data_IF_586179239642
#
_entry.id   IF_586179239642
#
_cell.length_a   1.000
_cell.length_b   1.000
_cell.length_c   1.000
_cell.angle_alpha   90.00
_cell.angle_beta   90.00
_cell.angle_gamma   90.00
#
_symmetry.space_group_name_H-M   'P 1'
#
loop_
_entity.id
_entity.type
_entity.pdbx_description
1 polymer ?
#
# COMPACT_ATOMS: atom_id res chain seq x y z
N UNK A 1 -0.20 -7.91 -35.97
CA UNK A 1 0.40 -7.19 -34.50
C UNK A 1 1.51 -6.74 -34.24
N UNK A 2 1.32 -5.76 -33.75
CA UNK A 2 2.99 -4.94 -32.98
C UNK A 2 3.73 -6.09 -32.61
N UNK A 3 4.66 -5.91 -33.02
CA UNK A 3 5.82 -6.67 -32.48
C UNK A 3 5.92 -6.79 -31.01
N UNK A 4 5.09 -7.39 -30.13
CA UNK A 4 5.51 -6.85 -28.50
C UNK A 4 6.92 -7.63 -28.22
N UNK A 5 7.07 -8.22 -28.59
CA UNK A 5 8.74 -8.30 -28.41
C UNK A 5 10.23 -7.33 -28.94
N UNK A 6 9.92 -6.56 -30.40
CA UNK A 6 10.47 -6.02 -30.41
C UNK A 6 10.51 -4.64 -29.68
N UNK A 7 8.77 -4.09 -29.25
CA UNK A 7 8.30 -3.18 -28.85
C UNK A 7 9.43 -3.03 -27.41
N UNK A 8 9.32 -4.39 -26.54
CA UNK A 8 9.79 -4.58 -25.62
C UNK A 8 11.28 -4.22 -25.54
N UNK A 9 12.24 -4.69 -26.74
CA UNK A 9 13.67 -4.58 -26.80
C UNK A 9 13.98 -3.48 -26.89
N UNK A 10 12.94 -2.64 -27.50
CA UNK A 10 13.12 -1.14 -27.89
C UNK A 10 13.29 -0.25 -26.22
N UNK A 11 12.30 -0.60 -25.35
CA UNK A 11 12.28 -0.16 -24.04
C UNK A 11 13.14 -0.31 -23.39
N UNK A 12 13.61 -1.66 -23.58
CA UNK A 12 15.05 -1.56 -22.68
C UNK A 12 16.28 -1.04 -23.18
N UNK A 13 16.27 -1.16 -24.38
CA UNK A 13 17.69 -0.28 -25.20
C UNK A 13 17.30 1.27 -25.04
N UNK A 14 16.12 1.66 -24.73
CA UNK A 14 16.12 3.15 -24.32
C UNK A 14 16.36 3.83 -23.22
N UNK A 15 16.21 2.83 -21.72
CA UNK A 15 16.65 2.60 -20.57
C UNK A 15 17.58 2.63 -20.35
N UNK A 16 18.70 2.10 -21.01
CA UNK A 16 20.09 1.34 -21.36
C UNK A 16 20.63 0.52 -20.70
N UNK A 17 19.30 -1.09 -20.34
CA UNK A 17 19.29 -1.80 -19.89
C UNK A 17 19.63 -3.06 -20.96
N UNK A 18 20.86 -3.96 -20.74
CA UNK A 18 21.15 -4.81 -21.76
C UNK A 18 20.04 -6.57 -21.16
N UNK A 19 19.10 -6.70 -22.61
CA UNK A 19 18.42 -7.52 -21.84
C UNK A 19 18.73 -9.23 -21.46
N UNK A 20 18.34 -9.56 -20.37
CA UNK A 20 19.25 -11.09 -20.41
C UNK A 20 18.30 -11.87 -21.27
N UNK A 21 19.38 -13.06 -21.70
CA UNK A 21 19.01 -14.17 -21.79
C UNK A 21 18.23 -15.14 -21.80
N UNK A 22 17.99 -15.39 -20.12
CA UNK A 22 17.27 -16.65 -19.53
C UNK A 22 16.19 -16.12 -18.76
N UNK A 23 15.68 -15.00 -19.32
CA UNK A 23 14.21 -14.77 -18.73
C UNK A 23 13.36 -14.13 -20.22
N UNK A 24 11.98 -14.42 -20.71
CA UNK A 24 11.56 -13.48 -21.81
C UNK A 24 11.37 -11.95 -21.29
N UNK A 25 11.26 -11.44 -22.45
CA UNK A 25 11.85 -10.01 -22.52
C UNK A 25 10.46 -8.85 -21.80
N UNK A 26 8.93 -9.86 -22.49
CA UNK A 26 7.61 -8.95 -21.35
C UNK A 26 8.20 -8.96 -19.80
N UNK A 27 8.46 -10.19 -19.42
CA UNK A 27 9.07 -10.66 -17.64
C UNK A 27 9.81 -9.31 -17.59
N UNK A 28 10.97 -9.26 -17.95
CA UNK A 28 11.92 -8.28 -17.86
C UNK A 28 11.17 -7.03 -17.64
N UNK A 29 10.36 -6.89 -18.38
CA UNK A 29 9.95 -4.79 -18.19
C UNK A 29 9.03 -5.02 -17.19
N UNK A 30 8.02 -6.10 -17.00
CA UNK A 30 7.24 -5.75 -15.81
C UNK A 30 8.27 -6.09 -14.69
N UNK A 31 9.37 -7.08 -14.41
CA UNK A 31 10.21 -6.68 -13.01
C UNK A 31 10.87 -5.09 -13.08
N UNK A 32 11.22 -4.75 -14.26
CA UNK A 32 11.46 -3.44 -14.10
C UNK A 32 10.45 -2.70 -14.12
N UNK A 33 9.20 -2.54 -14.24
CA UNK A 33 8.69 -1.41 -13.92
C UNK A 33 7.93 -2.12 -12.41
N UNK A 34 8.07 -3.20 -12.33
CA UNK A 34 7.95 -3.39 -10.14
C UNK A 34 9.01 -2.69 -9.82
N UNK A 35 10.34 -2.92 -10.30
CA UNK A 35 11.26 -2.09 -9.34
C UNK A 35 11.65 -1.19 -9.34
N UNK A 36 10.71 -0.31 -10.50
CA UNK A 36 11.08 1.15 -10.51
C UNK A 36 9.98 1.60 -9.63
N UNK A 37 8.53 1.03 -9.96
CA UNK A 37 7.59 0.83 -8.68
C UNK A 37 8.45 0.95 -7.46
N UNK A 38 8.70 -0.09 -6.83
CA UNK A 38 9.90 -0.22 -5.32
C UNK A 38 10.45 1.05 -5.49
N UNK A 39 11.47 1.73 -6.33
CA UNK A 39 12.45 2.49 -6.27
C UNK A 39 11.38 4.01 -6.26
N UNK A 40 10.35 4.17 -6.64
CA UNK A 40 9.67 5.29 -6.59
C UNK A 40 8.97 5.03 -5.04
N UNK A 41 8.12 3.80 -4.90
CA UNK A 41 7.63 3.79 -3.45
C UNK A 41 8.63 3.87 -2.29
N UNK A 42 10.10 3.80 -2.12
CA UNK A 42 11.19 3.51 -1.56
C UNK A 42 11.78 5.08 -1.44
N UNK A 43 11.39 5.73 -2.87
CA UNK A 43 12.00 7.46 -2.66
C UNK A 43 11.08 7.93 -2.23
N UNK A 44 9.81 7.79 -2.33
CA UNK A 44 8.78 8.32 -1.43
C UNK A 44 8.36 8.52 0.13
N UNK A 45 9.22 7.55 0.14
CA UNK A 45 8.70 6.03 1.32
C UNK A 45 10.15 6.69 2.73
N UNK A 46 9.80 7.62 3.48
CA UNK A 46 10.99 7.92 4.33
C UNK A 46 10.32 7.76 6.17
N UNK A 47 11.11 7.09 6.99
CA UNK A 47 10.44 6.66 8.17
C UNK A 47 9.77 7.56 8.62
N UNK A 48 8.65 7.14 9.17
CA UNK A 48 7.75 7.60 10.16
C UNK A 48 7.78 6.85 11.08
N UNK A 49 8.77 7.28 12.06
CA UNK A 49 8.72 6.80 13.66
C UNK A 49 7.31 6.47 14.03
N UNK A 50 7.30 5.81 14.78
CA UNK A 50 6.17 5.97 15.87
C UNK A 50 5.69 7.49 16.51
N UNK A 51 5.22 7.85 16.15
CA UNK A 51 4.96 9.57 17.08
C UNK A 51 4.05 8.36 18.44
N UNK A 52 4.97 9.18 19.19
CA UNK A 52 4.57 9.06 20.85
C UNK A 52 4.08 9.84 21.51
N UNK A 53 3.01 9.65 21.70
CA UNK A 53 2.10 10.77 22.68
C UNK A 53 1.44 12.28 21.63
N UNK A 54 0.73 11.83 21.14
CA UNK A 54 -0.24 12.66 20.54
C UNK A 54 -1.90 11.71 21.32
N UNK A 55 -2.50 12.06 21.72
CA UNK A 55 -3.62 11.43 22.55
C UNK A 55 -4.66 10.45 21.61
N UNK A 56 -3.77 9.16 21.44
CA UNK A 56 -4.56 8.42 20.27
C UNK A 56 -5.80 8.44 19.98
N UNK A 57 -6.28 9.06 18.67
CA UNK A 57 -7.78 9.07 18.40
C UNK A 57 -7.93 7.56 18.50
N UNK A 58 -9.11 7.48 19.02
CA UNK A 58 -10.22 6.72 19.27
C UNK A 58 -11.07 6.30 18.59
N UNK A 59 -11.07 5.11 17.46
CA UNK A 59 -12.39 4.39 17.13
C UNK A 59 -13.26 5.41 17.10
N UNK A 60 -13.71 5.27 18.05
CA UNK A 60 -15.35 5.92 18.24
C UNK A 60 -15.50 7.39 18.28
N UNK A 61 -14.24 7.93 18.31
CA UNK A 61 -14.14 9.64 18.07
C UNK A 61 -14.22 10.04 16.36
N UNK A 62 -13.65 8.87 15.85
CA UNK A 62 -13.23 8.67 14.32
C UNK A 62 -14.20 8.39 13.24
N UNK A 63 -15.17 7.34 14.00
CA UNK A 63 -16.44 6.47 13.03
C UNK A 63 -16.94 7.15 12.04
N UNK A 64 -17.93 7.97 13.16
CA UNK A 64 -18.78 9.08 12.06
C UNK A 64 -18.06 9.68 11.01
N UNK A 65 -16.75 10.04 11.42
CA UNK A 65 -16.23 10.87 10.26
C UNK A 65 -15.56 9.93 9.04
N UNK A 66 -15.06 8.66 9.50
CA UNK A 66 -14.93 8.03 8.40
C UNK A 66 -16.04 7.56 7.58
N UNK A 67 -17.20 6.71 7.94
CA UNK A 67 -18.88 7.06 7.65
C UNK A 67 -19.01 8.06 6.42
N UNK A 68 -18.78 9.28 6.98
CA UNK A 68 -19.28 10.11 5.73
C UNK A 68 -18.42 10.59 5.00
N UNK A 69 -17.20 10.50 5.21
CA UNK A 69 -16.04 10.92 4.12
C UNK A 69 -16.19 9.64 2.80
N UNK A 70 -16.07 8.14 3.47
CA UNK A 70 -16.24 6.80 2.80
C UNK A 70 -17.75 7.00 2.01
N UNK A 71 -18.85 7.80 2.36
CA UNK A 71 -20.23 7.69 1.53
C UNK A 71 -19.95 8.35 0.65
N UNK A 72 -19.24 9.97 0.64
CA UNK A 72 -19.48 11.15 -0.07
C UNK A 72 -18.04 10.88 -1.34
N UNK A 73 -17.41 9.95 -0.88
CA UNK A 73 -16.14 9.83 -1.71
C UNK A 73 -15.99 9.65 -2.83
N UNK A 74 -15.21 10.29 -3.69
CA UNK A 74 -15.13 10.09 -5.79
C UNK A 74 -13.84 10.07 -6.05
N UNK A 75 -13.39 9.36 -6.56
CA UNK A 75 -12.50 9.50 -7.20
C UNK A 75 -12.13 10.30 -8.48
N UNK A 76 -10.95 11.24 -7.93
CA UNK A 76 -10.82 12.66 -8.73
C UNK A 76 -10.42 11.77 -10.47
N UNK A 77 -11.69 12.83 -11.06
CA UNK A 77 -11.58 12.18 -12.53
C UNK A 77 -10.40 12.15 -13.31
N UNK A 78 -9.05 12.92 -12.96
CA UNK A 78 -7.92 13.14 -13.38
C UNK A 78 -6.87 11.56 -13.13
N UNK A 79 -7.44 11.43 -11.89
CA UNK A 79 -6.97 10.06 -11.10
C UNK A 79 -7.13 8.73 -11.87
N UNK A 80 -8.11 8.74 -12.52
CA UNK A 80 -8.69 7.12 -13.09
C UNK A 80 -8.03 6.36 -13.13
N UNK A 81 -7.25 6.46 -14.34
CA UNK A 81 -6.15 5.99 -15.07
C UNK A 81 -4.96 5.21 -13.72
N UNK A 82 -4.19 6.23 -12.85
CA UNK A 82 -3.67 5.78 -11.62
C UNK A 82 -4.32 4.76 -10.76
N UNK A 83 -5.58 4.88 -10.53
CA UNK A 83 -6.27 4.06 -9.69
C UNK A 83 -6.89 2.69 -10.19
N UNK A 84 -7.16 2.51 -11.43
CA UNK A 84 -6.97 1.52 -12.42
C UNK A 84 -6.14 1.07 -12.34
N UNK A 85 -4.79 1.35 -12.18
CA UNK A 85 -4.07 0.73 -12.10
C UNK A 85 -3.20 0.03 -10.72
N UNK A 86 -3.63 0.26 -9.86
CA UNK A 86 -3.65 0.09 -8.46
C UNK A 86 -4.59 -0.92 -8.54
N UNK A 87 -6.25 -0.67 -9.06
CA UNK A 87 -6.81 -2.28 -9.25
C UNK A 87 -6.46 -3.29 -9.61
N UNK A 88 -6.07 -3.09 -10.66
CA UNK A 88 -5.24 -4.49 -11.43
C UNK A 88 -4.29 -5.08 -10.77
N UNK A 89 -3.20 -4.12 -9.92
CA UNK A 89 -2.24 -4.87 -9.19
C UNK A 89 -2.74 -5.46 -8.11
N UNK A 90 -3.52 -4.83 -7.46
CA UNK A 90 -4.43 -5.61 -6.53
C UNK A 90 -5.16 -6.88 -7.14
N UNK A 91 -5.95 -6.80 -7.75
CA UNK A 91 -6.48 -8.36 -8.72
C UNK A 91 -5.10 -9.29 -9.35
N UNK A 92 -4.06 -8.86 -9.62
CA UNK A 92 -2.99 -9.53 -9.79
C UNK A 92 -2.26 -9.96 -8.63
N UNK A 93 -2.34 -9.73 -7.32
CA UNK A 93 -1.92 -10.27 -5.84
C UNK A 93 -2.79 -10.95 -5.67
N UNK A 94 -4.17 -11.47 -5.80
CA UNK A 94 -5.38 -11.42 -5.35
C UNK A 94 -4.95 -12.88 -4.61
N UNK A 95 -4.43 -13.56 -5.38
CA UNK A 95 -4.30 -15.26 -5.02
C UNK A 95 -3.16 -15.26 -3.68
N UNK A 96 -2.57 -14.40 -3.26
CA UNK A 96 -1.16 -14.59 -2.52
C UNK A 96 -1.94 -13.80 -1.27
N UNK A 97 -3.02 -12.93 -1.68
CA UNK A 97 -3.44 -12.28 -0.18
C UNK A 97 -4.53 -13.23 -0.03
N UNK A 98 -5.05 -13.53 -0.72
CA UNK A 98 -6.32 -15.03 -0.52
C UNK A 98 -5.56 -16.01 1.06
N UNK A 99 -4.41 -16.71 0.24
CA UNK A 99 -3.29 -17.23 0.87
C UNK A 99 -3.26 -16.99 2.92
N UNK A 100 -2.79 -15.52 2.77
CA UNK A 100 -2.95 -14.78 3.88
C UNK A 100 -4.09 -15.01 4.80
N UNK A 101 -5.29 -14.42 3.79
CA UNK A 101 -6.65 -14.46 4.20
C UNK A 101 -6.87 -15.65 5.17
N UNK A 102 -6.77 -17.24 4.54
CA UNK A 102 -7.18 -18.29 5.00
C UNK A 102 -6.53 -18.88 6.47
N UNK A 103 -5.49 -18.03 6.56
CA UNK A 103 -4.21 -18.50 7.61
C UNK A 103 -4.64 -17.18 8.71
N UNK A 104 -4.94 -16.06 8.95
CA UNK A 104 -4.94 -14.37 9.66
C UNK A 104 -6.75 -14.41 9.61
N UNK A 105 -7.53 -14.66 9.03
CA UNK A 105 -8.68 -14.04 8.65
C UNK A 105 -9.02 -12.95 8.13
N UNK A 106 -7.99 -12.19 8.52
CA UNK A 106 -7.87 -10.71 7.67
C UNK A 106 -8.31 -11.13 6.36
N UNK A 107 -9.20 -9.90 5.51
CA UNK A 107 -9.66 -9.89 4.33
C UNK A 107 -8.71 -9.84 3.00
N UNK A 108 -8.77 -10.16 2.20
CA UNK A 108 -7.73 -10.20 1.21
C UNK A 108 -7.21 -8.88 0.85
N UNK A 109 -8.37 -8.35 0.33
CA UNK A 109 -8.57 -6.64 0.20
C UNK A 109 -7.87 -5.80 1.11
N UNK A 110 -7.72 -6.09 2.17
CA UNK A 110 -7.05 -4.96 2.98
C UNK A 110 -5.47 -5.68 3.05
N UNK A 111 -5.00 -7.04 3.04
CA UNK A 111 -3.54 -7.46 3.32
C UNK A 111 -3.41 -6.50 1.51
N UNK A 112 -3.85 -6.59 0.65
CA UNK A 112 -3.45 -6.11 -0.54
C UNK A 112 -3.17 -4.41 -0.37
N UNK A 113 -4.14 -4.05 -0.04
CA UNK A 113 -4.39 -2.08 0.19
C UNK A 113 -2.47 -1.89 1.56
N UNK A 114 -3.12 -2.80 2.00
CA UNK A 114 -1.51 -2.91 3.07
C UNK A 114 -0.51 -2.96 2.24
N UNK A 115 -0.20 -3.82 0.96
CA UNK A 115 0.47 -4.61 0.72
C UNK A 115 0.78 -3.06 -0.65
N UNK A 116 -0.15 -2.05 -1.07
CA UNK A 116 -0.02 -1.37 -2.19
C UNK A 116 0.77 -0.26 -1.33
N UNK A 117 0.41 0.20 -0.27
CA UNK A 117 0.66 1.15 0.67
C UNK A 117 2.09 0.92 1.35
N UNK A 118 2.33 0.18 1.98
CA UNK A 118 3.41 0.05 2.42
C UNK A 118 5.20 -0.66 1.52
N UNK A 119 4.55 -1.69 0.32
CA UNK A 119 5.68 -2.17 -0.49
C UNK A 119 5.91 -1.71 -1.32
N UNK A 120 4.49 -1.25 -1.96
CA UNK A 120 4.67 -0.85 -3.47
C UNK A 120 3.85 -2.18 -4.28
N UNK A 121 3.27 -3.12 -3.85
CA UNK A 121 2.92 -4.44 -4.39
C UNK A 121 4.25 -5.48 -4.27
N UNK A 122 5.72 -5.28 -4.00
CA UNK A 122 6.46 -5.66 -4.06
C UNK A 122 6.48 -7.11 -3.36
N UNK A 123 6.26 -8.22 -3.90
CA UNK A 123 6.03 -9.47 -3.05
C UNK A 123 8.01 -9.79 -2.94
N UNK A 124 8.75 -9.24 -3.28
CA UNK A 124 10.68 -9.49 -2.85
C UNK A 124 10.61 -8.79 -1.50
N UNK A 125 9.77 -7.84 -1.38
CA UNK A 125 9.93 -6.98 -0.17
C UNK A 125 8.79 -7.56 1.08
N UNK A 126 9.31 -7.11 2.47
CA UNK A 126 8.54 -7.24 3.81
C UNK A 126 7.48 -6.15 3.72
N UNK A 127 6.38 -7.08 4.09
CA UNK A 127 4.70 -6.17 4.16
C UNK A 127 4.60 -5.27 5.03
N UNK A 128 5.72 -5.17 6.19
CA UNK A 128 6.08 -4.41 7.28
C UNK A 128 5.83 -2.88 6.71
N UNK A 129 7.04 -2.85 5.66
CA UNK A 129 7.52 -1.59 5.24
C UNK A 129 8.66 -1.75 3.86
N UNK A 130 8.59 -2.84 3.23
CA UNK A 130 9.18 -3.06 1.93
C UNK A 130 10.46 -3.39 2.06
N UNK A 131 11.11 -3.83 3.09
CA UNK A 131 12.66 -4.09 3.11
C UNK A 131 12.71 -4.77 2.34
N UNK A 132 13.83 -5.41 1.73
CA UNK A 132 13.62 -6.77 1.38
C UNK A 132 13.81 -8.07 1.73
N UNK A 133 13.13 -8.96 1.47
CA UNK A 133 13.42 -10.71 2.45
C UNK A 133 14.38 -11.20 2.05
N UNK A 134 15.65 -10.33 1.76
CA UNK A 134 16.74 -11.13 2.36
C UNK A 134 17.41 -10.80 3.67
N UNK A 135 16.95 -9.94 4.07
CA UNK A 135 17.49 -9.94 5.47
C UNK A 135 15.75 -9.63 6.35
N UNK A 136 16.25 -9.15 8.09
CA UNK A 136 15.01 -8.53 8.68
C UNK A 136 14.84 -7.18 8.67
N UNK A 137 13.72 -6.53 8.41
CA UNK A 137 13.62 -5.08 8.42
C UNK A 137 14.80 -4.49 8.99
N UNK A 138 15.20 -3.15 8.14
CA UNK A 138 15.95 -1.97 9.02
C UNK A 138 15.14 -1.04 9.30
N UNK A 139 14.25 -0.84 8.31
CA UNK A 139 13.24 0.45 8.45
C UNK A 139 11.96 0.07 9.45
N UNK A 140 11.28 1.16 10.18
CA UNK A 140 10.74 0.56 11.31
C UNK A 140 9.25 -0.14 10.71
N UNK A 141 9.06 -1.44 11.51
CA UNK A 141 9.53 -1.49 12.59
C UNK A 141 10.66 -2.31 12.45
N UNK A 142 11.67 -1.92 13.37
CA UNK A 142 13.03 -2.80 12.93
C UNK A 142 12.99 -4.76 13.94
N UNK A 143 13.87 -5.25 13.12
CA UNK A 143 14.31 -6.50 13.25
C UNK A 143 13.13 -7.42 13.41
N UNK A 144 12.08 -7.34 11.89
CA UNK A 144 10.96 -8.03 11.93
C UNK A 144 11.47 -9.20 10.38
N UNK A 145 11.00 -10.45 10.39
CA UNK A 145 9.88 -10.89 11.78
C UNK A 145 10.57 -11.07 12.47
N UNK A 146 10.08 -12.04 13.83
CA UNK A 146 10.85 -11.77 15.38
C UNK A 146 11.53 -13.01 15.41
N UNK A 147 10.67 -14.81 14.63
CA UNK A 147 11.27 -15.84 13.90
C UNK A 147 11.79 -15.46 12.47
N UNK A 148 12.63 -15.75 11.88
CA UNK A 148 13.74 -15.26 10.87
C UNK A 148 14.55 -16.89 10.41
N UNK A 149 14.03 -17.59 9.37
CA UNK A 149 14.66 -18.61 8.69
C UNK A 149 14.79 -18.40 7.55
N UNK A 150 16.23 -18.18 7.34
CA UNK A 150 16.64 -17.70 5.54
C UNK A 150 16.35 -18.63 4.73
N UNK A 151 15.58 -19.02 3.65
CA UNK A 151 15.29 -17.97 3.04
C UNK A 151 13.89 -17.54 3.24
N UNK A 152 13.44 -16.48 3.82
CA UNK A 152 11.59 -16.44 4.50
C UNK A 152 11.26 -15.74 3.05
N UNK A 153 10.21 -16.28 2.98
CA UNK A 153 9.23 -16.32 1.94
C UNK A 153 8.37 -14.81 2.35
N UNK A 154 7.43 -14.17 1.26
CA UNK A 154 6.54 -13.08 1.43
C UNK A 154 5.52 -13.80 2.30
N UNK A 155 4.45 -14.71 2.49
CA UNK A 155 3.82 -15.11 3.36
C UNK A 155 4.19 -15.01 5.03
N UNK A 156 5.46 -15.55 5.10
CA UNK A 156 5.92 -15.42 6.38
C UNK A 156 6.16 -14.11 6.79
N UNK A 157 6.15 -13.39 5.75
CA UNK A 157 6.73 -11.79 6.36
C UNK A 157 4.85 -11.09 6.81
N UNK A 158 3.94 -11.44 5.91
CA UNK A 158 2.90 -10.99 5.65
C UNK A 158 2.41 -11.40 6.81
N UNK A 159 2.43 -12.56 7.40
CA UNK A 159 1.66 -12.83 8.60
C UNK A 159 2.06 -12.13 9.95
N UNK A 160 3.43 -12.60 10.00
CA UNK A 160 4.13 -11.49 11.29
C UNK A 160 3.95 -9.88 11.31
N UNK A 161 3.59 -9.56 10.04
CA UNK A 161 2.96 -7.60 9.92
C UNK A 161 1.65 -7.88 10.41
N UNK A 162 1.03 -8.51 10.09
CA UNK A 162 -0.46 -8.62 10.48
C UNK A 162 -0.66 -9.06 11.88
N UNK A 163 -0.18 -10.06 12.85
CA UNK A 163 0.13 -10.67 14.04
C UNK A 163 0.86 -9.34 14.92
N UNK A 164 1.97 -8.59 14.71
CA UNK A 164 2.26 -7.60 15.27
C UNK A 164 1.03 -6.54 15.93
N UNK A 165 0.48 -6.16 14.18
CA UNK A 165 -0.71 -5.60 14.42
C UNK A 165 -1.80 -5.77 14.84
N UNK A 166 -1.61 -7.09 15.73
CA UNK A 166 -3.02 -7.82 16.47
C UNK A 166 -4.04 -7.53 15.50
N UNK A 167 -3.85 -8.10 14.28
CA UNK A 167 -5.22 -8.23 13.22
C UNK A 167 -5.54 -9.60 12.75
N UNK A 168 -4.69 -10.38 13.56
CA UNK A 168 -4.90 -11.67 13.14
C UNK A 168 -6.46 -12.31 14.28
N UNK A 169 -7.38 -12.90 13.33
CA UNK A 169 -8.26 -13.50 14.08
C UNK A 169 -9.37 -11.96 14.45
N UNK A 170 -9.24 -10.82 13.50
CA UNK A 170 -10.23 -9.99 14.09
C UNK A 170 -11.27 -10.13 13.08
N UNK A 171 -12.61 -10.20 13.40
CA UNK A 171 -13.79 -10.31 12.25
C UNK A 171 -14.34 -8.79 11.97
N UNK A 172 -14.43 -7.75 12.59
CA UNK A 172 -14.97 -6.45 12.74
C UNK A 172 -14.03 -6.14 10.87
N UNK A 173 -14.75 -6.06 10.25
CA UNK A 173 -14.15 -5.52 8.95
C UNK A 173 -14.66 -4.38 8.25
N UNK A 174 -16.36 -4.11 8.87
CA UNK A 174 -16.81 -3.45 8.30
C UNK A 174 -15.29 -1.46 7.86
N UNK A 175 -16.37 -0.82 7.31
CA UNK A 175 -15.45 0.12 6.00
C UNK A 175 -14.87 0.84 6.99
N UNK A 176 -15.37 1.48 8.29
CA UNK A 176 -14.80 2.42 8.99
C UNK A 176 -13.74 1.84 9.94
N UNK A 177 -14.01 0.44 10.44
CA UNK A 177 -13.12 0.35 11.31
C UNK A 177 -11.45 -0.16 10.46
N UNK A 178 -12.13 -0.40 9.49
CA UNK A 178 -10.96 -1.03 8.20
C UNK A 178 -9.92 0.22 7.92
N UNK A 179 -10.84 1.20 7.49
CA UNK A 179 -10.14 3.03 7.41
C UNK A 179 -9.15 3.18 8.92
N UNK A 180 -9.91 2.76 9.96
CA UNK A 180 -9.26 2.97 11.14
C UNK A 180 -8.11 2.77 11.49
N UNK A 181 -7.91 0.79 10.89
CA UNK A 181 -6.73 0.26 10.75
C UNK A 181 -5.96 0.80 9.35
N UNK A 182 -6.08 0.90 8.63
CA UNK A 182 -5.29 1.60 7.39
C UNK A 182 -4.85 2.55 8.17
N UNK A 183 -5.62 3.92 8.70
CA UNK A 183 -4.82 5.26 9.22
C UNK A 183 -3.77 4.90 10.19
N UNK A 184 -3.90 3.71 11.02
CA UNK A 184 -2.75 3.48 12.39
C UNK A 184 -1.42 3.49 11.59
N UNK A 185 -1.45 2.72 10.29
CA UNK A 185 -0.33 2.52 9.48
C UNK A 185 0.77 3.81 9.51
N UNK A 186 0.08 4.99 9.37
CA UNK A 186 0.26 6.23 9.15
C UNK A 186 0.58 7.11 10.54
N UNK A 187 -0.33 7.08 11.06
CA UNK A 187 -0.52 7.75 12.22
C UNK A 187 -1.65 8.88 12.36
N UNK A 188 -2.55 9.21 12.81
CA UNK A 188 -3.43 10.27 12.91
C UNK A 188 -3.15 12.10 13.22
N UNK A 189 -1.83 12.21 12.99
CA UNK A 189 -1.54 13.34 13.34
C UNK A 189 -1.86 14.48 12.22
N UNK A 190 -3.04 14.22 11.22
CA UNK A 190 -3.25 14.60 10.09
C UNK A 190 -4.58 15.50 10.92
N UNK A 191 -5.16 15.01 11.92
CA UNK A 191 -6.05 15.60 12.56
C UNK A 191 -5.90 16.80 13.01
N UNK A 192 -4.82 17.00 13.20
CA UNK A 192 -4.36 18.34 14.07
C UNK A 192 -3.91 19.64 13.48
N UNK A 193 -3.89 19.25 12.07
CA UNK A 193 -3.84 19.81 10.79
C UNK A 193 -4.87 20.30 10.06
N UNK A 194 -6.29 19.70 10.65
CA UNK A 194 -7.73 19.91 9.87
C UNK A 194 -7.55 19.84 8.34
N UNK A 195 -7.22 18.58 8.11
CA UNK A 195 -6.89 17.88 6.89
C UNK A 195 -7.13 16.61 6.89
N UNK A 196 -7.92 15.99 5.97
CA UNK A 196 -7.86 14.33 5.73
C UNK A 196 -6.72 14.13 5.39
N UNK A 197 -6.19 12.63 5.97
CA UNK A 197 -4.98 12.08 6.04
C UNK A 197 -5.16 11.82 4.15
N UNK A 198 -4.02 12.19 3.50
CA UNK A 198 -3.34 11.67 1.96
C UNK A 198 -2.95 10.32 1.87
N UNK A 199 -3.00 9.71 3.40
CA UNK A 199 -2.56 7.57 3.21
C UNK A 199 -4.33 7.59 3.00
N UNK A 200 -5.07 7.85 3.34
CA UNK A 200 -6.58 7.13 2.96
C UNK A 200 -7.04 8.11 2.06
N UNK A 201 -7.13 9.28 1.71
CA UNK A 201 -8.10 9.73 0.90
C UNK A 201 -7.41 10.46 -0.74
N UNK A 202 -5.90 10.52 -1.18
CA UNK A 202 -5.41 11.09 -1.76
C UNK A 202 -5.80 10.54 -3.22
N UNK A 203 -5.98 11.13 -3.81
CA UNK A 203 -6.97 10.67 -5.52
C UNK A 203 -8.47 10.76 -5.49
N UNK A 204 -9.07 11.45 -4.20
CA UNK A 204 -10.57 11.49 -4.63
C UNK A 204 -10.69 12.94 -3.79
N UNK A 205 -12.16 13.47 -3.96
CA UNK A 205 -12.69 14.75 -3.87
C UNK A 205 -11.87 15.18 -2.30
N UNK A 206 -11.51 14.02 -1.34
CA UNK A 206 -11.30 14.73 0.32
C UNK A 206 -10.09 14.94 0.44
N UNK A 207 -8.71 14.94 -0.66
CA UNK A 207 -7.86 15.62 -0.26
C UNK A 207 -7.59 16.05 -1.77
N UNK A 208 -6.65 17.40 -1.43
CA UNK A 208 -5.82 18.26 -2.51
C UNK A 208 -4.32 18.51 -1.83
N UNK A 209 -3.77 18.82 -0.82
CA UNK A 209 -2.23 18.99 -0.24
C UNK A 209 -2.25 19.18 0.69
N UNK A 210 -0.89 19.20 1.41
CA UNK A 210 -0.53 18.78 2.66
C UNK A 210 -0.54 17.42 3.30
N UNK A 211 1.23 17.51 3.31
CA UNK A 211 1.50 15.99 4.15
C UNK A 211 2.78 16.14 4.88
N UNK A 212 2.89 14.86 5.65
CA UNK A 212 4.14 15.14 6.43
C UNK A 212 5.09 14.10 5.38
N UNK A 213 5.78 14.80 5.07
CA UNK A 213 7.21 14.10 4.34
C UNK A 213 8.32 13.81 4.78
N UNK A 214 8.65 14.09 6.37
CA UNK A 214 9.51 13.32 7.16
C UNK A 214 8.43 13.18 8.79
N UNK A 215 9.15 12.36 9.09
CA UNK A 215 8.89 12.49 10.73
C UNK A 215 8.93 13.54 11.46
N UNK A 216 7.25 13.88 11.83
CA UNK A 216 6.98 15.09 12.64
C UNK A 216 7.12 16.64 11.63
N UNK A 217 7.30 16.46 10.13
CA UNK A 217 7.32 17.64 9.10
C UNK A 217 6.35 17.10 8.60
N UNK A 218 5.02 18.34 8.79
CA UNK A 218 4.28 18.95 7.65
C UNK A 218 4.66 20.07 6.72
N UNK A 219 4.18 19.52 5.66
CA UNK A 219 4.58 20.44 3.96
C UNK A 219 2.87 20.59 3.83
N UNK A 220 2.38 21.87 3.81
CA UNK A 220 1.25 22.03 3.67
C UNK A 220 0.62 22.24 2.17
N UNK A 221 1.96 22.10 1.30
CA UNK A 221 1.77 22.11 0.19
C UNK A 221 2.55 21.21 -0.68
N UNK A 222 2.50 20.21 0.23
CA UNK A 222 3.39 18.33 -0.40
C UNK A 222 1.93 18.00 -0.75
N UNK A 223 1.73 17.55 -2.28
CA UNK A 223 0.89 16.81 -2.85
C UNK A 223 1.52 15.24 -2.83
N UNK A 224 0.39 14.10 -2.28
CA UNK A 224 0.82 12.88 -2.00
C UNK A 224 0.47 12.61 -3.84
N UNK A 225 1.71 11.58 -4.11
CA UNK A 225 1.41 11.24 -5.34
C UNK A 225 0.76 9.12 -5.16
N UNK A 226 0.97 8.38 -4.18
CA UNK A 226 0.48 7.34 -3.45
C UNK A 226 -1.68 7.33 -4.15
N UNK A 227 -2.19 6.42 -4.54
CA UNK A 227 -3.14 6.24 -4.30
C UNK A 227 -3.37 6.42 -2.47
N UNK A 228 -4.62 7.12 -2.28
CA UNK A 228 -5.09 6.43 -0.88
C UNK A 228 -5.84 5.28 -0.52
N UNK A 229 -5.61 4.22 0.93
CA UNK A 229 -6.42 3.60 1.40
C UNK A 229 -7.59 3.47 1.02
N UNK A 230 -8.31 4.61 1.20
CA UNK A 230 -9.75 4.35 1.53
C UNK A 230 -10.27 4.38 -0.28
N UNK A 231 -9.73 5.11 -1.24
CA UNK A 231 -9.80 5.28 -2.74
C UNK A 231 -10.05 3.58 -3.25
N UNK A 232 -8.67 3.35 -3.14
CA UNK A 232 -8.16 1.75 -3.44
C UNK A 232 -9.61 0.96 -2.93
N UNK A 233 -10.05 0.89 -1.97
CA UNK A 233 -11.67 0.11 -1.06
C UNK A 233 -12.47 0.85 -2.05
N UNK A 234 -12.37 1.87 -2.01
CA UNK A 234 -14.03 2.88 -2.79
C UNK A 234 -14.10 1.71 -4.39
N UNK A 235 -13.00 2.00 -4.99
CA UNK A 235 -12.91 1.37 -6.44
C UNK A 235 -13.00 -0.05 -6.11
N UNK A 236 -12.60 -1.01 -5.42
CA UNK A 236 -12.89 -2.16 -5.59
C UNK A 236 -14.50 -2.69 -5.30
N UNK A 237 -14.90 -1.69 -4.19
CA UNK A 237 -16.77 -2.08 -3.89
C UNK A 237 -17.02 -1.48 -5.41
N UNK A 238 -16.70 -0.43 -5.63
CA UNK A 238 -17.61 0.34 -7.00
C UNK A 238 -17.27 -1.02 -8.33
N UNK A 239 -16.17 -1.40 -8.54
CA UNK A 239 -16.07 -2.60 -9.28
C UNK A 239 -16.63 -3.55 -9.02
N UNK A 240 -17.19 -4.16 -8.02
CA UNK A 240 -17.74 -5.48 -7.25
C UNK A 240 -16.69 -6.77 -7.26
N UNK A 241 -15.59 -6.23 -6.85
CA UNK A 241 -14.83 -7.28 -6.93
C UNK A 241 -14.30 -7.53 -5.46
N UNK A 242 -15.11 -7.17 -4.16
CA UNK A 242 -15.66 -7.32 -2.98
C UNK A 242 -17.49 -6.60 -2.62
N UNK A 243 -17.52 -7.52 -1.60
CA UNK A 243 -18.78 -6.91 -0.95
C UNK A 243 -18.48 -6.77 0.86
N UNK A 244 -18.94 -5.91 1.52
CA UNK A 244 -18.43 -5.97 2.76
C UNK A 244 -20.26 -5.59 3.95
#
# INVERSE_FOLDING_TARGET
MPDDEADARAALAALGIAPSDTTPLLEQIVDLQDALGQISAYALRQPLAESTEEAAFTYDQLKANYEALFASAKVASARKGEVAWYLKRLRTGRPRYEEVAAKTKVPWWFVGIVHAMEAGFSFSGHLHNGDPLTARTVQIPKDRPLKWNPPSDWLSSAYDALEMKGYVGKTDWEVPRALYRFESYNGYGYYSKNINSPYLWSFSNHYTKGKYVRDGVFDPNAVSKQCGAAVMLRALLDSGDITI
#
